data_IF_219518464304
#
_entry.id   IF_219518464304
#
_cell.length_a   1.000
_cell.length_b   1.000
_cell.length_c   1.000
_cell.angle_alpha   90.00
_cell.angle_beta   90.00
_cell.angle_gamma   90.00
#
_symmetry.space_group_name_H-M   'P 1'
#
loop_
_entity.id
_entity.type
_entity.pdbx_description
1 polymer ?
#
# COMPACT_ATOMS: atom_id res chain seq x y z
N UNK A 1 43.19 13.31 18.18
CA UNK A 1 41.41 13.57 17.06
C UNK A 1 41.34 12.62 15.96
N UNK A 2 40.52 11.47 16.19
CA UNK A 2 39.66 10.39 15.12
C UNK A 2 38.57 10.77 15.26
N UNK A 3 37.78 11.16 14.37
CA UNK A 3 36.34 11.53 14.30
C UNK A 3 35.71 10.23 13.62
N UNK A 4 34.50 9.55 14.13
CA UNK A 4 33.43 9.26 13.62
C UNK A 4 33.17 7.93 12.60
N UNK A 5 32.64 7.17 13.05
CA UNK A 5 31.87 5.84 12.69
C UNK A 5 31.28 6.06 10.99
N UNK A 6 31.52 6.00 10.46
CA UNK A 6 31.35 5.92 8.38
C UNK A 6 30.18 4.53 9.18
N UNK A 7 28.51 5.07 9.84
CA UNK A 7 27.71 3.79 9.48
C UNK A 7 27.10 4.04 8.24
N UNK A 8 26.50 3.49 7.44
CA UNK A 8 25.71 3.32 6.52
C UNK A 8 24.16 3.73 7.03
N UNK A 9 24.08 5.21 6.77
CA UNK A 9 22.49 5.33 6.19
C UNK A 9 21.62 4.01 6.38
N UNK A 10 21.23 3.40 7.00
CA UNK A 10 20.21 2.35 6.84
C UNK A 10 18.62 3.15 6.94
N UNK A 11 18.43 3.86 5.84
CA UNK A 11 17.53 4.48 5.50
C UNK A 11 16.08 3.28 5.54
N UNK A 12 15.10 3.48 5.81
CA UNK A 12 14.33 2.18 6.06
C UNK A 12 13.70 2.03 4.95
N UNK A 13 13.75 0.90 4.03
CA UNK A 13 13.41 0.55 2.51
C UNK A 13 11.78 0.85 2.41
N UNK A 14 11.13 1.60 1.84
CA UNK A 14 9.63 2.20 1.56
C UNK A 14 9.46 0.33 1.61
N UNK A 15 8.23 -0.04 2.62
CA UNK A 15 7.51 -0.66 2.72
C UNK A 15 7.21 -1.29 1.52
N UNK A 16 7.56 -2.13 0.60
CA UNK A 16 6.81 -2.55 -0.40
C UNK A 16 5.80 -3.16 -0.39
N UNK A 17 4.24 -2.23 -0.78
CA UNK A 17 3.32 -2.37 -0.48
C UNK A 17 2.92 -4.28 -1.01
N UNK A 18 2.57 -5.66 -0.30
CA UNK A 18 2.81 -6.64 -0.84
C UNK A 18 1.88 -6.79 -2.09
N UNK A 19 2.27 -6.52 -3.43
CA UNK A 19 1.56 -6.41 -4.52
C UNK A 19 0.13 -7.17 -4.47
N UNK A 20 -1.05 -6.86 -4.23
CA UNK A 20 -2.11 -7.45 -3.61
C UNK A 20 -2.58 -8.70 -3.14
N UNK A 21 -2.61 -8.40 -1.67
CA UNK A 21 -2.79 -9.60 -0.28
C UNK A 21 -2.89 -10.65 -1.07
N UNK A 22 -2.18 -11.78 -1.28
CA UNK A 22 -2.34 -12.92 -1.55
C UNK A 22 -2.81 -13.56 -0.15
N UNK A 23 -3.99 -13.99 -1.25
CA UNK A 23 -4.88 -14.43 -0.45
C UNK A 23 -4.62 -15.52 1.16
N UNK A 24 -4.64 -14.98 2.29
CA UNK A 24 -4.03 -16.11 3.18
C UNK A 24 -4.70 -17.36 2.92
N UNK A 25 -4.23 -18.83 3.62
CA UNK A 25 -5.13 -19.29 3.59
C UNK A 25 -5.58 -19.65 5.21
N UNK A 26 -6.57 -20.55 5.44
CA UNK A 26 -7.12 -20.88 6.44
C UNK A 26 -6.04 -21.58 7.97
N UNK A 27 -5.25 -21.79 7.22
CA UNK A 27 -3.75 -22.39 8.35
C UNK A 27 -3.07 -20.94 8.29
N UNK A 28 -2.87 -20.07 7.63
CA UNK A 28 -2.39 -18.97 7.86
C UNK A 28 -2.95 -18.21 9.13
N UNK A 29 -3.97 -18.04 8.38
CA UNK A 29 -4.91 -17.35 9.39
C UNK A 29 -5.48 -17.58 10.86
N UNK A 30 -5.67 -18.93 11.08
CA UNK A 30 -5.34 -19.22 12.32
C UNK A 30 -4.06 -19.45 13.03
N UNK A 31 -2.75 -19.39 12.71
CA UNK A 31 -1.06 -19.10 12.78
C UNK A 31 -1.20 -17.62 13.47
N UNK A 32 -1.67 -16.66 12.20
CA UNK A 32 -1.66 -15.08 12.90
C UNK A 32 -2.63 -14.81 14.02
N UNK A 33 -3.81 -15.50 14.10
CA UNK A 33 -4.89 -15.52 15.37
C UNK A 33 -4.27 -16.03 16.97
N UNK A 34 -3.24 -17.15 16.75
CA UNK A 34 -2.56 -17.37 18.23
C UNK A 34 -1.31 -16.63 18.63
N UNK A 35 -1.16 -15.42 17.63
CA UNK A 35 -0.20 -14.62 18.08
C UNK A 35 -0.80 -13.60 18.09
N UNK A 36 -1.72 -13.08 17.71
CA UNK A 36 -2.50 -11.68 17.20
C UNK A 36 -3.46 -11.58 18.08
N UNK A 37 -4.25 -12.54 18.38
CA UNK A 37 -5.93 -12.69 18.21
C UNK A 37 -6.42 -12.66 17.20
N UNK A 38 -8.11 -12.69 17.03
CA UNK A 38 -8.93 -12.42 15.91
C UNK A 38 -8.93 -11.56 15.44
N UNK A 39 -8.70 -10.99 13.96
CA UNK A 39 -8.84 -10.24 13.24
C UNK A 39 -10.04 -9.31 12.99
N UNK A 40 -10.01 -7.85 13.16
CA UNK A 40 -11.11 -7.02 13.15
C UNK A 40 -11.97 -7.36 11.96
N UNK A 41 -13.37 -6.86 11.81
CA UNK A 41 -13.92 -7.18 10.45
C UNK A 41 -12.86 -6.54 9.14
N UNK A 42 -13.08 -7.40 8.10
CA UNK A 42 -12.45 -6.80 6.85
C UNK A 42 -13.27 -5.05 6.60
N UNK A 43 -12.60 -4.80 5.56
CA UNK A 43 -13.52 -3.67 5.35
C UNK A 43 -13.71 -4.27 3.71
N UNK A 44 -14.56 -3.47 3.05
CA UNK A 44 -15.52 -3.94 1.59
C UNK A 44 -14.79 -3.62 0.48
N UNK A 45 -14.88 -3.91 -0.64
CA UNK A 45 -13.83 -3.75 -1.69
C UNK A 45 -13.77 -2.56 -2.00
N UNK A 46 -15.25 -1.72 -1.72
CA UNK A 46 -15.46 -0.06 -2.56
C UNK A 46 -15.00 0.62 -1.07
N UNK A 47 -14.42 0.06 0.10
CA UNK A 47 -13.59 1.47 0.64
C UNK A 47 -12.35 1.25 0.78
N UNK A 48 -12.00 0.14 -0.09
CA UNK A 48 -10.56 -0.05 -0.20
C UNK A 48 -10.03 0.97 -1.83
N UNK A 49 -9.09 1.80 -1.60
CA UNK A 49 -8.68 2.43 -2.24
C UNK A 49 -8.45 1.30 -3.50
N UNK A 50 -8.23 1.62 -4.89
CA UNK A 50 -7.67 0.82 -6.23
C UNK A 50 -6.86 0.96 -6.13
N UNK A 51 -5.61 -0.37 -6.20
CA UNK A 51 -4.02 -0.32 -6.75
C UNK A 51 -4.32 0.82 -7.57
N UNK A 52 -3.38 2.01 -8.00
CA UNK A 52 -2.69 2.45 -8.80
C UNK A 52 -2.24 1.58 -9.88
N UNK A 53 -3.37 1.63 -11.36
CA UNK A 53 -3.35 0.99 -12.23
C UNK A 53 -2.21 1.79 -13.19
N UNK A 54 -1.03 0.55 -12.96
CA UNK A 54 0.35 0.69 -13.91
C UNK A 54 0.12 1.67 -15.36
N UNK A 55 -0.21 2.57 -15.43
CA UNK A 55 0.17 3.17 -16.45
C UNK A 55 -1.30 4.31 -17.31
N UNK A 56 -2.09 4.86 -16.00
CA UNK A 56 -2.70 6.36 -16.28
C UNK A 56 -2.21 7.33 -14.87
N UNK A 57 -1.49 8.27 -15.55
CA UNK A 57 -1.20 9.55 -14.99
C UNK A 57 -2.83 9.92 -14.18
N UNK A 58 -3.00 10.14 -12.45
CA UNK A 58 -3.82 10.44 -12.34
C UNK A 58 -4.15 11.53 -12.42
N UNK A 59 -3.48 12.63 -13.60
CA UNK A 59 -3.49 14.21 -14.17
C UNK A 59 -4.36 14.05 -15.29
N UNK A 60 -4.20 12.77 -16.22
CA UNK A 60 -5.01 12.31 -17.48
C UNK A 60 -6.37 12.03 -17.43
N UNK A 61 -6.33 11.50 -16.32
CA UNK A 61 -7.81 11.58 -15.92
C UNK A 61 -8.76 12.66 -15.44
N UNK A 62 -7.75 13.56 -14.72
CA UNK A 62 -8.66 14.84 -13.99
C UNK A 62 -8.77 15.60 -15.20
N UNK A 63 -7.96 15.49 -16.43
CA UNK A 63 -8.10 16.70 -17.55
C UNK A 63 -9.49 16.30 -18.40
N UNK A 64 -9.77 15.01 -18.40
CA UNK A 64 -10.91 14.23 -18.93
C UNK A 64 -11.84 15.01 -18.41
N UNK A 65 -12.22 14.89 -16.68
CA UNK A 65 -12.93 15.57 -16.21
C UNK A 65 -13.70 17.05 -16.65
N UNK A 66 -12.82 17.64 -17.19
CA UNK A 66 -13.16 18.94 -17.59
C UNK A 66 -14.39 19.39 -18.33
N UNK A 67 -15.54 20.01 -17.81
CA UNK A 67 -16.50 20.22 -18.48
C UNK A 67 -16.06 21.32 -19.88
N UNK A 68 -16.93 21.01 -21.13
CA UNK A 68 -16.79 21.52 -22.34
C UNK A 68 -16.92 23.12 -22.55
N UNK A 69 -17.48 23.87 -21.34
CA UNK A 69 -18.09 25.17 -21.09
C UNK A 69 -16.66 25.68 -20.24
N UNK A 70 -15.31 25.20 -19.84
CA UNK A 70 -14.79 25.94 -18.98
C UNK A 70 -13.54 26.74 -20.20
N UNK A 71 -13.99 27.55 -20.26
CA UNK A 71 -12.82 28.66 -21.05
C UNK A 71 -13.60 30.18 -20.66
#
# INVERSE_FOLDING_TARGET
MTSESDRPSEEPRPAARPAGSRRLSAADKARLARIFGDPLPSTTSDERAPEPEQGQSSDEWLRSQVPPHHG
#
